data_IF_149225575744
#
_entry.id   IF_149225575744
#
_cell.length_a   1.000
_cell.length_b   1.000
_cell.length_c   1.000
_cell.angle_alpha   90.00
_cell.angle_beta   90.00
_cell.angle_gamma   90.00
#
_symmetry.space_group_name_H-M   'P 1'
#
loop_
_entity.id
_entity.type
_entity.pdbx_description
1 polymer ?
#
# COMPACT_ATOMS: atom_id res chain seq x y z
N UNK A 1 49.68 -34.81 19.73
CA UNK A 1 49.81 -36.13 20.56
C UNK A 1 48.49 -37.27 20.12
N UNK A 2 48.78 -37.82 18.96
CA UNK A 2 48.96 -39.15 18.54
C UNK A 2 48.27 -39.95 19.79
N UNK A 3 47.16 -40.97 19.20
CA UNK A 3 46.62 -42.17 18.78
C UNK A 3 45.65 -42.54 18.82
N UNK A 4 44.61 -43.21 17.87
CA UNK A 4 44.87 -44.85 16.96
C UNK A 4 44.11 -45.54 17.34
N UNK A 5 43.30 -45.95 16.47
CA UNK A 5 42.63 -47.42 15.67
C UNK A 5 42.36 -47.82 17.29
N UNK A 6 40.86 -48.94 16.24
CA UNK A 6 40.81 -50.15 15.78
C UNK A 6 39.51 -50.13 15.53
N UNK A 7 38.78 -50.49 13.85
CA UNK A 7 38.88 -51.75 13.07
C UNK A 7 38.29 -52.72 14.01
N UNK A 8 37.24 -53.36 13.11
CA UNK A 8 36.52 -54.23 12.89
C UNK A 8 36.29 -54.42 11.31
N UNK A 9 36.52 -54.89 10.49
CA UNK A 9 36.04 -55.34 9.34
C UNK A 9 35.71 -56.77 9.74
N UNK A 10 34.17 -57.34 9.69
CA UNK A 10 33.71 -58.32 9.26
C UNK A 10 32.45 -58.35 7.90
N UNK A 11 33.17 -58.98 6.77
CA UNK A 11 32.18 -59.67 5.92
C UNK A 11 31.30 -60.50 5.99
N UNK A 12 30.12 -60.65 5.62
CA UNK A 12 29.69 -61.93 4.41
C UNK A 12 28.13 -61.32 3.95
N UNK A 13 27.97 -61.37 2.58
CA UNK A 13 27.08 -62.21 2.02
C UNK A 13 25.49 -61.71 1.86
N UNK A 14 25.48 -61.24 0.50
CA UNK A 14 23.94 -61.28 -0.64
C UNK A 14 23.93 -63.05 -0.55
N UNK A 15 22.52 -63.44 -1.40
CA UNK A 15 21.54 -62.40 -2.16
C UNK A 15 19.96 -62.90 -1.95
N UNK A 16 19.42 -62.42 -2.87
CA UNK A 16 17.73 -62.53 -3.22
C UNK A 16 16.54 -61.90 -2.21
N UNK A 17 15.54 -61.96 -2.44
CA UNK A 17 14.64 -61.52 -3.39
C UNK A 17 13.71 -60.44 -3.59
N UNK A 18 13.45 -60.52 -4.94
CA UNK A 18 13.08 -59.04 -4.99
C UNK A 18 11.83 -58.88 -5.08
N UNK A 19 11.62 -57.54 -4.75
CA UNK A 19 10.24 -56.82 -4.62
C UNK A 19 10.50 -55.61 -5.76
N UNK A 20 9.43 -55.98 -7.05
CA UNK A 20 9.18 -54.85 -7.54
C UNK A 20 8.87 -53.63 -6.70
N UNK A 21 9.04 -52.83 -7.15
CA UNK A 21 8.52 -51.28 -7.10
C UNK A 21 7.28 -50.95 -7.91
N UNK A 22 6.15 -51.01 -7.57
CA UNK A 22 5.59 -50.61 -8.35
C UNK A 22 5.76 -48.78 -8.81
N UNK A 23 6.21 -49.28 -10.49
CA UNK A 23 6.36 -47.43 -10.64
C UNK A 23 5.08 -47.29 -10.70
N UNK A 24 5.03 -46.03 -9.67
CA UNK A 24 4.38 -44.88 -9.98
C UNK A 24 3.61 -44.51 -10.92
N UNK A 25 2.92 -45.18 -12.21
CA UNK A 25 2.65 -43.99 -13.25
C UNK A 25 1.79 -43.06 -12.82
N UNK A 26 2.72 -41.96 -12.86
CA UNK A 26 1.82 -40.73 -12.64
C UNK A 26 0.49 -40.61 -14.05
N UNK A 27 -0.41 -40.72 -13.14
CA UNK A 27 -1.62 -40.79 -13.87
C UNK A 27 -2.31 -40.07 -14.37
N UNK A 28 -1.37 -38.71 -15.17
CA UNK A 28 -1.52 -37.54 -15.56
C UNK A 28 -1.60 -37.92 -17.17
N UNK A 29 -1.68 -39.16 -17.85
CA UNK A 29 -1.48 -39.82 -18.96
C UNK A 29 -2.55 -40.57 -19.31
N UNK A 30 -3.23 -40.83 -18.79
CA UNK A 30 -5.06 -41.45 -18.95
C UNK A 30 -5.52 -40.71 -19.69
N UNK A 31 -5.44 -39.65 -19.60
CA UNK A 31 -6.64 -38.40 -19.65
C UNK A 31 -6.79 -37.58 -21.11
N UNK A 32 -5.02 -37.94 -21.95
CA UNK A 32 -4.94 -37.14 -22.93
C UNK A 32 -5.66 -38.20 -24.10
N UNK A 33 -6.22 -39.51 -24.13
CA UNK A 33 -6.73 -40.66 -25.53
C UNK A 33 -8.35 -40.67 -25.16
N UNK A 34 -8.46 -40.06 -24.44
CA UNK A 34 -10.36 -39.71 -24.54
C UNK A 34 -11.01 -38.42 -25.02
N UNK A 35 -10.19 -37.77 -25.94
CA UNK A 35 -11.16 -36.82 -26.13
C UNK A 35 -10.80 -36.44 -27.94
N UNK A 36 -11.13 -37.89 -28.93
CA UNK A 36 -11.08 -38.62 -29.69
C UNK A 36 -11.73 -39.65 -30.07
N UNK A 37 -13.29 -39.75 -30.20
CA UNK A 37 -14.01 -40.46 -31.29
C UNK A 37 -15.39 -40.39 -30.64
N UNK A 38 -16.36 -39.65 -31.02
CA UNK A 38 -17.33 -39.76 -31.23
C UNK A 38 -18.55 -40.80 -30.60
N UNK A 39 -19.82 -39.25 -30.04
CA UNK A 39 -21.30 -40.07 -30.08
C UNK A 39 -22.09 -40.83 -29.12
N UNK A 40 -22.11 -39.87 -28.05
CA UNK A 40 -23.38 -40.60 -27.11
C UNK A 40 -23.13 -39.75 -26.00
N UNK A 41 -23.75 -39.32 -25.29
CA UNK A 41 -24.43 -38.55 -23.85
C UNK A 41 -23.89 -39.35 -22.51
N UNK A 42 -23.52 -38.11 -21.73
CA UNK A 42 -23.05 -38.54 -20.98
C UNK A 42 -21.64 -38.09 -19.94
N UNK A 43 -20.90 -37.63 -20.85
CA UNK A 43 -19.16 -36.97 -20.80
C UNK A 43 -18.93 -35.64 -19.65
N UNK A 44 -19.59 -35.17 -19.49
CA UNK A 44 -20.04 -33.49 -19.05
C UNK A 44 -19.31 -33.73 -17.86
N UNK A 45 -19.03 -34.75 -16.86
CA UNK A 45 -18.98 -34.09 -15.37
C UNK A 45 -18.00 -35.07 -14.97
N UNK A 46 -16.52 -35.09 -15.47
CA UNK A 46 -14.91 -35.67 -15.10
C UNK A 46 -14.42 -34.69 -14.91
N UNK A 47 -14.68 -33.65 -15.56
CA UNK A 47 -13.70 -32.26 -14.95
C UNK A 47 -13.24 -32.16 -13.53
N UNK A 48 -14.85 -31.94 -13.12
CA UNK A 48 -15.31 -31.86 -11.86
C UNK A 48 -14.89 -32.52 -10.59
N UNK A 49 -14.71 -33.48 -10.96
CA UNK A 49 -14.55 -34.72 -9.61
C UNK A 49 -12.80 -34.59 -9.78
N UNK A 50 -11.95 -33.86 -10.78
CA UNK A 50 -10.82 -34.07 -10.61
C UNK A 50 -9.94 -32.79 -10.11
N UNK A 51 -11.02 -31.44 -10.31
CA UNK A 51 -10.60 -30.05 -9.71
C UNK A 51 -10.93 -30.75 -7.87
N UNK A 52 -12.17 -31.42 -7.43
CA UNK A 52 -12.84 -31.36 -6.31
C UNK A 52 -12.03 -32.36 -5.31
N UNK A 53 -10.72 -32.78 -5.93
CA UNK A 53 -9.80 -33.62 -4.89
C UNK A 53 -8.54 -32.99 -4.11
N UNK A 54 -8.17 -31.75 -4.37
CA UNK A 54 -7.50 -31.13 -3.93
C UNK A 54 -5.94 -31.94 -3.73
N UNK A 55 -5.18 -32.48 -4.65
CA UNK A 55 -4.55 -33.70 -4.93
C UNK A 55 -4.37 -34.93 -4.21
N UNK A 56 -5.72 -34.86 -3.38
CA UNK A 56 -5.88 -36.55 -2.26
C UNK A 56 -6.39 -37.78 -3.73
N UNK A 57 -5.32 -38.98 -3.52
CA UNK A 57 -5.55 -40.02 -4.30
C UNK A 57 -7.21 -40.54 -3.95
N UNK A 58 -8.21 -40.35 -4.31
CA UNK A 58 -9.58 -41.85 -4.09
C UNK A 58 -8.76 -43.17 -3.96
N UNK A 59 -9.51 -43.77 -3.31
CA UNK A 59 -9.63 -45.25 -3.00
C UNK A 59 -10.67 -45.59 -4.63
N UNK A 60 -10.28 -46.48 -5.43
CA UNK A 60 -11.08 -46.79 -6.43
C UNK A 60 -12.28 -47.43 -6.35
N UNK A 61 -12.97 -46.01 -6.77
CA UNK A 61 -14.40 -45.84 -6.88
C UNK A 61 -14.73 -45.46 -8.14
N UNK A 62 -16.04 -46.29 -8.52
CA UNK A 62 -16.51 -45.83 -10.12
C UNK A 62 -17.45 -44.46 -10.07
N UNK A 63 -17.30 -44.80 -11.79
CA UNK A 63 -18.15 -43.36 -11.76
C UNK A 63 -19.68 -43.39 -11.27
N UNK A 64 -20.04 -44.83 -11.32
CA UNK A 64 -21.61 -45.24 -10.89
C UNK A 64 -21.63 -45.20 -8.93
N UNK A 65 -20.39 -45.55 -8.92
CA UNK A 65 -20.21 -45.44 -7.01
C UNK A 65 -20.49 -43.75 -6.69
N UNK A 66 -19.88 -42.97 -6.98
CA UNK A 66 -19.45 -41.60 -6.88
C UNK A 66 -20.86 -40.87 -7.52
N UNK A 67 -21.49 -41.06 -7.99
CA UNK A 67 -23.18 -40.72 -9.21
C UNK A 67 -24.14 -41.26 -7.83
N UNK A 68 -23.84 -42.50 -6.63
CA UNK A 68 -24.44 -42.46 -5.74
C UNK A 68 -24.19 -42.22 -4.48
N UNK A 69 -23.36 -41.59 -3.81
CA UNK A 69 -23.35 -41.13 -2.87
C UNK A 69 -24.06 -39.49 -2.51
N UNK A 70 -24.18 -38.90 -1.26
CA UNK A 70 -25.12 -38.38 -1.27
C UNK A 70 -24.06 -36.77 -1.44
N UNK A 71 -25.13 -35.95 -2.12
CA UNK A 71 -24.37 -34.69 -2.48
C UNK A 71 -25.54 -33.38 -2.00
N UNK A 72 -24.94 -32.76 -1.23
CA UNK A 72 -26.39 -32.55 -0.50
C UNK A 72 -26.59 -30.72 -0.89
N UNK A 73 -26.05 -30.17 -1.55
CA UNK A 73 -26.17 -28.59 -2.08
C UNK A 73 -26.12 -28.73 -3.64
N UNK A 74 -25.67 -30.07 -4.24
CA UNK A 74 -26.05 -30.64 -5.75
C UNK A 74 -25.06 -29.54 -6.45
N UNK A 75 -23.77 -29.49 -6.13
CA UNK A 75 -22.54 -28.94 -6.62
C UNK A 75 -21.92 -30.00 -7.57
N UNK A 76 -22.34 -30.96 -7.39
CA UNK A 76 -21.38 -32.77 -8.19
C UNK A 76 -20.24 -32.84 -7.63
N UNK A 77 -19.56 -32.47 -6.43
CA UNK A 77 -18.92 -33.04 -5.35
C UNK A 77 -19.58 -33.93 -4.51
N UNK A 78 -19.73 -34.94 -4.00
CA UNK A 78 -20.00 -35.57 -3.16
C UNK A 78 -19.52 -34.97 -1.63
N UNK A 79 -20.70 -35.40 -0.55
CA UNK A 79 -20.34 -34.79 0.67
C UNK A 79 -19.30 -34.88 1.34
N UNK A 80 -18.70 -36.52 0.78
CA UNK A 80 -17.48 -37.35 1.62
C UNK A 80 -16.26 -36.90 0.70
N UNK A 81 -16.57 -35.75 0.18
CA UNK A 81 -14.82 -35.43 -0.45
C UNK A 81 -15.34 -33.75 -0.52
N UNK A 82 -16.69 -33.44 -0.33
CA UNK A 82 -16.78 -31.63 -0.48
C UNK A 82 -16.52 -30.62 0.64
N UNK A 83 -15.46 -30.22 0.60
CA UNK A 83 -15.32 -29.06 1.76
C UNK A 83 -16.22 -28.30 2.54
N UNK A 84 -17.07 -27.79 1.45
CA UNK A 84 -18.73 -27.30 1.46
C UNK A 84 -19.70 -27.86 1.03
N UNK A 85 -19.81 -28.94 1.87
CA UNK A 85 -20.98 -30.07 1.94
C UNK A 85 -22.75 -29.26 1.93
N UNK A 86 -22.52 -28.20 1.98
CA UNK A 86 -24.09 -27.33 2.24
C UNK A 86 -23.63 -25.78 1.49
N UNK A 87 -22.95 -25.96 0.51
CA UNK A 87 -22.76 -24.61 0.43
C UNK A 87 -22.32 -24.71 -1.76
N UNK A 88 -23.10 -24.35 -2.60
CA UNK A 88 -22.72 -24.99 -3.96
C UNK A 88 -21.96 -24.77 -4.80
N UNK A 89 -21.37 -23.13 -4.07
CA UNK A 89 -20.27 -21.86 -4.56
C UNK A 89 -19.76 -21.42 -3.72
N UNK A 90 -18.68 -21.74 -3.11
CA UNK A 90 -17.94 -21.58 -2.10
C UNK A 90 -17.53 -19.73 -2.07
N UNK A 91 -16.72 -19.50 -3.25
CA UNK A 91 -16.29 -17.79 -3.31
C UNK A 91 -17.47 -17.21 -3.78
N UNK A 92 -18.75 -17.65 -3.90
CA UNK A 92 -19.73 -16.72 -4.77
C UNK A 92 -19.55 -16.21 -6.19
N UNK A 93 -18.56 -16.45 -7.04
CA UNK A 93 -18.49 -15.69 -8.49
C UNK A 93 -19.36 -16.16 -9.15
N UNK A 94 -19.98 -17.73 -9.25
CA UNK A 94 -21.16 -18.13 -10.05
C UNK A 94 -20.78 -19.29 -10.71
N UNK A 95 -19.75 -19.41 -10.49
CA UNK A 95 -19.13 -20.81 -11.18
C UNK A 95 -19.39 -21.97 -9.95
N UNK A 96 -20.03 -23.29 -9.77
CA UNK A 96 -20.06 -24.22 -8.95
C UNK A 96 -19.12 -24.65 -8.87
N UNK A 97 -18.62 -25.13 -7.50
CA UNK A 97 -17.56 -25.71 -6.81
C UNK A 97 -17.40 -26.84 -7.37
N UNK A 98 -18.21 -27.82 -8.10
CA UNK A 98 -17.96 -29.05 -8.63
C UNK A 98 -17.63 -28.81 -10.37
N UNK A 99 -17.51 -27.45 -10.23
CA UNK A 99 -16.93 -26.74 -11.61
C UNK A 99 -16.21 -26.02 -11.71
N UNK A 100 -15.54 -25.48 -10.75
CA UNK A 100 -14.51 -24.45 -10.46
C UNK A 100 -13.03 -24.68 -9.87
N UNK A 101 -12.15 -23.88 -10.60
CA UNK A 101 -10.44 -24.55 -9.89
C UNK A 101 -9.92 -24.02 -9.45
N UNK A 102 -11.20 -22.68 -8.47
CA UNK A 102 -10.22 -21.67 -7.55
C UNK A 102 -11.63 -21.15 -6.40
N UNK A 103 -11.72 -22.12 -5.68
CA UNK A 103 -12.86 -22.41 -4.78
C UNK A 103 -13.09 -21.05 -3.42
N UNK A 104 -12.18 -20.58 -3.36
CA UNK A 104 -11.70 -19.11 -2.60
C UNK A 104 -11.13 -18.18 -3.10
N UNK A 105 -11.13 -18.12 -4.48
CA UNK A 105 -10.93 -17.30 -5.71
C UNK A 105 -9.67 -16.48 -4.76
N UNK A 106 -8.49 -17.25 -4.34
CA UNK A 106 -7.03 -16.60 -3.84
C UNK A 106 -6.24 -16.77 -5.05
N UNK A 107 -6.09 -17.26 -6.18
CA UNK A 107 -5.64 -17.29 -7.54
C UNK A 107 -4.81 -18.57 -7.48
N UNK A 108 -5.20 -19.05 -6.82
CA UNK A 108 -3.92 -20.49 -6.51
C UNK A 108 -4.90 -21.64 -6.86
N UNK A 109 -4.89 -22.52 -7.88
CA UNK A 109 -5.82 -23.71 -8.53
C UNK A 109 -6.21 -24.56 -7.00
N UNK A 110 -7.41 -24.75 -6.36
CA UNK A 110 -8.03 -26.08 -6.06
C UNK A 110 -6.59 -27.52 -5.92
N UNK A 111 -5.87 -27.77 -6.98
CA UNK A 111 -5.15 -28.84 -6.83
C UNK A 111 -3.75 -29.07 -6.43
N UNK A 112 -3.33 -27.77 -6.40
CA UNK A 112 -2.14 -27.17 -5.64
C UNK A 112 -2.12 -26.37 -4.43
N UNK A 113 -3.23 -25.85 -3.97
CA UNK A 113 -3.76 -25.17 -3.27
C UNK A 113 -3.70 -25.80 -1.45
N UNK A 114 -2.87 -25.70 -0.61
CA UNK A 114 -2.81 -25.93 0.62
C UNK A 114 -4.26 -25.45 1.52
N UNK A 115 -4.44 -24.40 1.03
CA UNK A 115 -6.05 -23.81 2.25
C UNK A 115 -6.99 -23.30 0.75
N UNK A 116 -7.96 -24.86 0.30
CA UNK A 116 -8.85 -24.25 -0.33
C UNK A 116 -10.20 -23.88 0.36
N UNK A 117 -10.02 -23.74 1.27
CA UNK A 117 -10.72 -23.14 2.21
C UNK A 117 -11.18 -21.50 2.19
N UNK A 118 -10.16 -20.87 2.21
CA UNK A 118 -10.02 -19.51 2.33
C UNK A 118 -10.17 -19.31 3.77
N UNK A 119 -10.23 -20.19 4.81
CA UNK A 119 -10.24 -19.80 6.39
C UNK A 119 -9.57 -18.93 6.81
N UNK A 120 -9.47 -17.77 6.91
CA UNK A 120 -8.86 -16.95 7.65
C UNK A 120 -9.57 -16.47 9.30
N UNK A 121 -9.65 -16.88 10.33
CA UNK A 121 -10.65 -16.82 11.16
C UNK A 121 -10.43 -15.58 12.26
N UNK A 122 -9.38 -14.80 11.95
CA UNK A 122 -9.09 -13.79 12.52
C UNK A 122 -9.10 -12.21 11.30
N UNK A 123 -9.10 -12.71 9.89
CA UNK A 123 -9.41 -11.33 9.02
C UNK A 123 -8.16 -10.85 9.05
N UNK A 124 -7.00 -11.12 9.13
CA UNK A 124 -5.67 -10.77 8.99
C UNK A 124 -5.39 -10.84 7.59
N UNK A 125 -5.84 -11.66 6.65
CA UNK A 125 -5.67 -12.32 5.40
C UNK A 125 -4.32 -13.59 5.48
N UNK A 126 -3.94 -13.94 6.26
CA UNK A 126 -3.45 -14.99 5.89
C UNK A 126 -3.96 -16.33 6.55
N UNK A 127 -4.51 -17.26 5.74
CA UNK A 127 -4.89 -18.31 5.62
C UNK A 127 -4.55 -18.99 7.08
N UNK A 128 -5.78 -19.84 7.80
CA UNK A 128 -5.60 -20.38 9.07
C UNK A 128 -5.02 -21.85 9.04
N UNK A 129 -4.40 -22.27 8.20
CA UNK A 129 -3.45 -23.16 7.70
C UNK A 129 -2.04 -22.64 7.76
N UNK A 130 -2.04 -21.63 7.48
CA UNK A 130 -0.72 -20.85 7.04
C UNK A 130 -0.11 -20.24 8.20
N UNK A 131 -0.74 -19.25 8.87
CA UNK A 131 -0.88 -18.89 10.02
C UNK A 131 -0.55 -19.13 11.18
N UNK A 132 0.78 -19.33 12.16
CA UNK A 132 1.15 -19.42 13.35
C UNK A 132 0.25 -18.69 14.45
N UNK A 133 -0.58 -17.60 14.45
CA UNK A 133 -1.84 -17.47 15.35
C UNK A 133 -3.03 -17.10 15.06
N UNK A 134 -3.79 -18.19 14.70
CA UNK A 134 -5.10 -18.29 13.23
C UNK A 134 -6.19 -17.64 13.92
N UNK A 135 -6.52 -17.06 15.31
CA UNK A 135 -7.74 -16.27 15.88
C UNK A 135 -6.91 -14.93 16.84
N UNK A 136 -5.68 -14.53 16.19
CA UNK A 136 -5.48 -13.06 17.03
C UNK A 136 -4.62 -12.28 15.40
N UNK A 137 -5.78 -10.92 15.05
CA UNK A 137 -5.53 -10.59 14.41
C UNK A 137 -4.02 -9.88 13.96
N UNK A 138 -3.51 -9.88 12.99
CA UNK A 138 -1.91 -8.93 12.49
C UNK A 138 -2.01 -8.27 11.36
N UNK A 139 -2.65 -6.80 11.34
CA UNK A 139 -2.98 -6.02 10.30
C UNK A 139 -2.09 -5.52 9.93
N UNK A 140 -1.22 -5.49 10.20
CA UNK A 140 0.21 -4.85 9.48
C UNK A 140 1.02 -6.27 8.44
N UNK A 141 0.50 -7.38 8.74
CA UNK A 141 1.21 -8.82 8.31
C UNK A 141 2.85 -8.65 8.87
N UNK A 142 2.85 -7.97 9.85
CA UNK A 142 4.61 -8.27 9.65
C UNK A 142 5.17 -9.77 11.06
N UNK A 143 3.85 -10.37 11.23
CA UNK A 143 4.02 -11.78 12.05
C UNK A 143 3.86 -11.62 13.46
N UNK A 144 3.47 -10.05 13.93
CA UNK A 144 3.09 -10.14 15.43
C UNK A 144 1.63 -9.98 15.94
N UNK A 145 1.11 -10.75 16.30
CA UNK A 145 -0.24 -9.97 16.34
C UNK A 145 -0.63 -8.76 17.29
N UNK A 146 -1.79 -8.34 16.53
CA UNK A 146 -2.03 -6.54 16.87
C UNK A 146 -1.79 -7.04 18.68
N UNK A 147 -2.52 -7.55 19.28
CA UNK A 147 -2.26 -7.61 20.76
C UNK A 147 -1.02 -7.62 21.47
N UNK A 148 -0.22 -8.21 20.48
CA UNK A 148 1.40 -8.48 21.43
C UNK A 148 2.35 -7.12 20.90
N UNK A 149 1.77 -6.16 19.64
CA UNK A 149 2.96 -4.91 19.25
C UNK A 149 3.28 -4.46 20.62
N UNK A 150 4.51 -4.25 20.40
CA UNK A 150 4.96 -2.92 21.46
C UNK A 150 5.61 -1.98 20.97
N UNK A 151 5.61 -0.84 21.29
CA UNK A 151 6.25 0.59 21.27
C UNK A 151 7.02 1.33 22.44
N UNK A 152 7.84 0.73 22.24
CA UNK A 152 9.27 1.24 23.18
C UNK A 152 9.02 2.12 23.77
N UNK A 153 9.44 3.02 22.86
CA UNK A 153 9.83 4.82 23.40
C UNK A 153 8.84 5.21 22.93
N UNK A 154 7.43 5.37 22.16
CA UNK A 154 6.06 6.11 22.19
C UNK A 154 6.22 6.88 21.17
N UNK A 155 6.50 6.66 20.27
CA UNK A 155 6.53 7.78 18.66
C UNK A 155 5.80 7.43 18.14
N UNK A 156 4.71 6.12 18.22
CA UNK A 156 3.69 5.56 17.60
C UNK A 156 3.85 4.57 16.16
N UNK A 157 5.16 3.83 16.28
CA UNK A 157 5.32 2.81 15.38
C UNK A 157 5.31 1.83 16.14
N UNK A 158 5.37 0.65 15.84
CA UNK A 158 5.61 -0.21 16.92
C UNK A 158 7.17 -1.10 16.19
N UNK A 159 7.86 -1.24 17.75
CA UNK A 159 9.12 -1.98 17.92
C UNK A 159 9.43 -3.40 16.51
N UNK A 160 8.71 -3.71 16.00
CA UNK A 160 8.49 -4.68 14.82
C UNK A 160 8.66 -3.58 13.44
N UNK A 161 8.41 -2.61 13.22
CA UNK A 161 7.96 -1.96 12.52
C UNK A 161 9.04 -0.76 12.25
N UNK A 162 9.49 -0.17 13.23
CA UNK A 162 10.28 1.10 13.73
C UNK A 162 11.79 0.49 13.22
N UNK A 163 12.40 1.35 12.61
CA UNK A 163 13.90 1.39 12.69
C UNK A 163 14.78 1.95 13.67
N UNK A 164 14.57 2.47 15.19
CA UNK A 164 15.02 2.56 16.11
C UNK A 164 14.42 2.30 17.53
N UNK A 165 13.90 1.50 17.56
CA UNK A 165 12.41 1.12 18.88
C UNK A 165 13.31 1.58 20.33
N UNK A 166 13.94 2.62 20.11
CA UNK A 166 14.58 2.87 21.67
C UNK A 166 15.00 4.57 21.15
N UNK A 167 14.11 4.91 20.59
CA UNK A 167 14.31 6.20 19.98
C UNK A 167 13.45 7.02 19.82
N UNK A 168 12.77 7.77 20.26
CA UNK A 168 11.33 8.38 19.43
C UNK A 168 11.08 9.24 17.96
N UNK A 169 12.35 9.53 18.03
CA UNK A 169 12.91 10.83 17.05
C UNK A 169 14.26 10.87 16.52
N UNK A 170 14.29 9.93 15.33
CA UNK A 170 15.89 9.50 14.82
C UNK A 170 16.66 11.15 14.49
N UNK A 171 15.93 11.63 13.31
CA UNK A 171 16.89 12.66 13.32
C UNK A 171 17.30 13.92 14.15
N UNK A 172 15.75 13.87 14.83
CA UNK A 172 15.91 15.01 16.22
C UNK A 172 15.36 16.63 16.07
N UNK A 173 14.64 16.57 14.96
CA UNK A 173 13.61 17.85 14.45
C UNK A 173 12.96 18.13 15.50
N UNK A 174 11.91 16.98 16.08
CA UNK A 174 11.20 17.13 17.23
C UNK A 174 9.79 16.81 16.68
N UNK A 175 9.78 15.76 15.70
CA UNK A 175 8.44 15.45 14.73
C UNK A 175 8.46 13.55 15.21
N UNK A 176 8.08 12.96 15.97
CA UNK A 176 8.07 11.29 16.12
C UNK A 176 8.09 10.53 14.96
N UNK A 177 9.03 9.68 15.16
CA UNK A 177 8.89 9.34 13.71
C UNK A 177 7.84 8.60 13.38
N UNK A 178 6.75 8.01 14.34
CA UNK A 178 5.51 7.56 13.98
C UNK A 178 4.23 8.37 12.97
N UNK A 179 4.94 9.83 13.58
CA UNK A 179 3.96 10.95 12.76
C UNK A 179 4.64 11.74 11.58
N UNK A 180 6.77 11.23 11.57
CA UNK A 180 7.13 11.61 10.59
C UNK A 180 7.01 11.32 9.10
N UNK A 181 7.26 11.97 8.26
CA UNK A 181 6.83 11.79 6.94
C UNK A 181 8.30 11.70 6.09
N UNK A 182 9.16 11.69 6.66
CA UNK A 182 10.68 12.05 6.82
C UNK A 182 11.90 11.73 7.81
N UNK A 183 11.48 10.51 8.92
CA UNK A 183 12.06 9.75 10.03
C UNK A 183 13.93 10.03 9.79
N UNK A 184 14.27 10.22 8.74
CA UNK A 184 15.79 10.49 8.96
C UNK A 184 16.57 11.58 8.56
N UNK A 185 15.73 12.40 7.99
CA UNK A 185 16.17 13.53 7.62
C UNK A 185 15.57 14.89 8.23
N UNK A 186 16.20 15.56 9.60
CA UNK A 186 15.69 16.66 9.87
C UNK A 186 14.87 18.07 9.30
N UNK A 187 13.53 17.91 9.94
CA UNK A 187 12.77 19.52 9.68
C UNK A 187 13.06 20.07 10.66
N UNK A 188 13.89 20.89 11.17
CA UNK A 188 13.66 21.59 12.67
C UNK A 188 12.16 22.50 12.38
N UNK A 189 12.17 23.70 11.14
CA UNK A 189 11.13 24.50 11.19
C UNK A 189 9.71 23.73 10.87
N UNK A 190 9.84 22.11 10.15
CA UNK A 190 8.28 22.16 10.04
C UNK A 190 8.19 22.81 8.63
N UNK A 191 8.82 22.82 7.87
CA UNK A 191 8.51 23.59 6.31
C UNK A 191 8.03 22.66 5.55
N UNK A 192 8.82 21.29 5.49
CA UNK A 192 8.59 20.62 4.52
C UNK A 192 9.80 20.48 3.56
N UNK A 193 10.78 21.22 4.07
CA UNK A 193 12.36 20.99 3.00
C UNK A 193 13.23 20.57 4.56
N UNK A 194 13.63 19.29 4.62
CA UNK A 194 14.92 19.08 5.35
C UNK A 194 16.34 20.14 5.38
N UNK A 195 16.37 20.22 6.81
CA UNK A 195 17.83 21.21 7.21
C UNK A 195 18.72 21.19 6.11
N UNK A 196 19.66 19.64 5.54
CA UNK A 196 20.24 19.52 4.65
C UNK A 196 20.23 20.24 3.14
N UNK A 197 19.07 20.60 3.03
CA UNK A 197 18.51 21.31 2.21
C UNK A 197 18.21 22.76 1.96
N UNK A 198 17.95 23.53 3.01
CA UNK A 198 17.57 24.87 2.83
C UNK A 198 18.89 25.92 2.69
N UNK A 199 19.36 25.49 0.82
CA UNK A 199 20.28 26.48 0.75
C UNK A 199 19.54 28.20 0.54
N UNK A 200 20.05 29.20 0.90
CA UNK A 200 19.48 30.32 0.50
C UNK A 200 20.81 31.10 -0.03
N UNK A 201 21.50 31.12 -1.69
CA UNK A 201 22.11 30.96 -2.57
C UNK A 201 21.87 32.95 -2.89
N UNK A 202 21.82 33.93 -2.53
CA UNK A 202 21.44 35.13 -2.83
C UNK A 202 21.19 35.73 -1.70
N UNK A 203 20.81 35.44 -0.40
CA UNK A 203 20.42 35.90 0.76
C UNK A 203 19.51 36.58 1.22
N UNK A 204 18.11 36.25 0.26
CA UNK A 204 16.64 37.26 0.14
C UNK A 204 16.18 36.79 1.18
N UNK A 205 16.13 35.89 2.17
CA UNK A 205 15.69 35.33 3.30
C UNK A 205 14.48 33.85 2.90
N UNK A 206 14.23 33.43 1.19
CA UNK A 206 13.72 32.26 0.64
C UNK A 206 14.88 31.62 0.71
N UNK A 207 14.32 30.07 0.52
CA UNK A 207 15.55 28.82 0.37
C UNK A 207 15.41 28.75 -1.03
N UNK A 208 16.43 28.21 -2.05
CA UNK A 208 16.52 27.79 -3.36
C UNK A 208 15.52 27.05 -3.77
N UNK A 209 15.25 26.33 -3.04
CA UNK A 209 13.69 25.26 -3.43
C UNK A 209 12.43 25.72 -3.42
N UNK A 210 12.22 26.64 -2.64
CA UNK A 210 11.23 27.64 -2.70
C UNK A 210 11.00 28.68 -3.65
N UNK A 211 12.69 29.55 -3.72
CA UNK A 211 12.71 30.93 -4.57
C UNK A 211 12.29 30.48 -6.12
N UNK A 212 11.88 31.47 -7.09
CA UNK A 212 11.84 31.58 -7.86
C UNK A 212 13.10 31.84 -9.05
N UNK A 213 14.07 32.64 -8.26
CA UNK A 213 14.85 33.53 -8.70
C UNK A 213 16.22 33.17 -7.33
N UNK A 214 16.68 31.86 -7.48
CA UNK A 214 17.35 31.35 -6.17
C UNK A 214 18.89 31.65 -6.61
N UNK A 215 19.36 32.78 -7.08
CA UNK A 215 20.32 33.56 -7.61
C UNK A 215 20.63 34.95 -7.60
N UNK A 216 19.40 35.73 -7.57
CA UNK A 216 19.12 37.24 -7.73
C UNK A 216 18.12 37.36 -6.60
N UNK A 217 18.49 38.20 -5.22
CA UNK A 217 17.48 38.44 -4.48
C UNK A 217 17.05 40.28 -3.88
N UNK A 218 17.13 40.25 -5.10
CA UNK A 218 15.70 41.47 -5.52
C UNK A 218 15.36 40.92 -7.17
N UNK A 219 14.76 40.39 -7.63
CA UNK A 219 14.70 39.92 -9.02
C UNK A 219 13.58 41.46 -9.45
N UNK A 220 12.64 41.99 -9.01
CA UNK A 220 12.37 42.80 -9.96
C UNK A 220 13.29 44.57 -10.06
N UNK A 221 14.18 44.49 -9.25
CA UNK A 221 14.91 45.53 -9.04
C UNK A 221 14.59 46.96 -8.36
N UNK A 222 13.38 46.83 -7.30
CA UNK A 222 13.19 47.91 -6.65
C UNK A 222 13.81 48.21 -5.50
N UNK A 223 14.78 47.37 -4.93
CA UNK A 223 16.09 47.81 -3.99
C UNK A 223 14.96 47.38 -2.54
N UNK A 224 14.22 46.73 -2.62
CA UNK A 224 13.62 45.44 -1.54
C UNK A 224 14.16 44.20 -1.58
N UNK A 225 14.80 43.41 -0.99
CA UNK A 225 14.88 42.19 -1.07
C UNK A 225 13.95 41.28 -1.05
N UNK A 226 13.96 40.01 -2.17
CA UNK A 226 12.88 39.27 -2.14
C UNK A 226 11.85 38.33 -1.20
N UNK A 227 12.95 37.98 0.08
CA UNK A 227 12.50 37.97 1.12
C UNK A 227 11.85 38.61 2.34
N UNK A 228 11.75 40.25 1.75
CA UNK A 228 10.85 41.04 2.24
C UNK A 228 10.17 42.15 1.34
N UNK A 229 9.73 41.46 0.20
CA UNK A 229 9.19 42.14 -1.03
C UNK A 229 7.91 41.54 -1.31
N UNK A 230 6.50 42.37 -0.98
CA UNK A 230 5.22 41.51 -1.02
C UNK A 230 4.69 41.73 -2.25
N UNK A 231 5.64 42.19 -3.27
CA UNK A 231 5.89 42.11 -4.96
C UNK A 231 7.29 41.81 -5.81
N UNK A 232 7.82 40.64 -4.64
CA UNK A 232 8.95 39.90 -5.29
C UNK A 232 9.11 39.47 -6.87
N UNK A 233 7.83 39.24 -6.93
CA UNK A 233 7.26 38.40 -8.44
C UNK A 233 6.66 39.45 -9.25
N UNK A 234 6.43 40.30 -9.13
CA UNK A 234 6.12 41.35 -9.77
C UNK A 234 4.19 40.86 -10.02
N UNK A 235 3.80 40.44 -9.02
CA UNK A 235 2.06 40.45 -8.92
C UNK A 235 1.52 39.25 -9.94
N UNK A 236 2.09 37.91 -10.26
CA UNK A 236 1.01 37.08 -11.07
C UNK A 236 2.01 36.47 -11.49
N UNK A 237 2.33 34.69 -11.44
CA UNK A 237 2.14 33.60 -12.67
C UNK A 237 1.95 33.10 -13.46
N UNK A 238 0.75 33.99 -14.08
CA UNK A 238 -0.16 34.68 -14.97
C UNK A 238 0.62 35.79 -15.94
N UNK A 239 1.84 36.25 -15.96
CA UNK A 239 2.67 37.33 -16.67
C UNK A 239 1.64 38.12 -18.05
N UNK A 240 1.08 39.16 -17.05
CA UNK A 240 0.31 40.29 -18.08
C UNK A 240 1.32 41.17 -18.73
N UNK A 241 1.96 40.75 -19.72
CA UNK A 241 3.12 41.87 -20.48
C UNK A 241 2.18 43.46 -20.67
N UNK A 242 1.69 43.64 -20.04
CA UNK A 242 1.35 45.28 -19.71
C UNK A 242 1.74 46.72 -19.11
N UNK A 243 2.84 46.05 -17.98
CA UNK A 243 3.82 47.02 -17.52
C UNK A 243 3.16 48.25 -16.72
N UNK A 244 1.54 47.49 -16.61
CA UNK A 244 1.04 48.65 -15.13
C UNK A 244 0.33 47.61 -14.42
N UNK A 245 0.69 48.28 -12.90
CA UNK A 245 0.51 47.25 -11.81
C UNK A 245 -0.78 47.68 -11.68
N UNK A 246 -1.94 46.74 -11.43
CA UNK A 246 -3.06 46.92 -11.51
C UNK A 246 -3.60 46.32 -10.15
N UNK A 247 -2.60 46.34 -9.55
CA UNK A 247 -2.80 45.46 -7.67
C UNK A 247 -2.49 46.25 -6.45
N UNK A 248 -2.16 47.51 -7.03
CA UNK A 248 -1.91 48.67 -5.83
C UNK A 248 -2.90 49.32 -5.36
N UNK A 249 -3.79 48.86 -4.31
CA UNK A 249 -4.35 49.35 -3.36
C UNK A 249 -3.51 50.82 -2.44
N UNK A 250 -3.19 51.11 -3.09
CA UNK A 250 -2.43 52.49 -2.38
C UNK A 250 -2.75 53.06 -1.37
N UNK A 251 -4.05 53.29 -0.87
CA UNK A 251 -4.75 53.78 -0.11
C UNK A 251 -5.25 52.89 1.29
N UNK A 252 -5.28 51.42 0.84
CA UNK A 252 -5.23 50.59 1.82
C UNK A 252 -6.77 50.26 1.97
N UNK A 253 -7.83 50.86 1.17
CA UNK A 253 -9.32 50.66 1.49
C UNK A 253 -10.07 49.46 1.11
N UNK A 254 -9.57 48.34 0.33
CA UNK A 254 -9.58 47.13 -0.19
C UNK A 254 -10.40 47.16 -1.95
N UNK A 255 -10.35 48.35 -2.36
CA UNK A 255 -10.96 48.27 -3.61
C UNK A 255 -9.52 48.69 -4.79
N UNK A 256 -9.50 47.28 -6.01
CA UNK A 256 -8.57 47.68 -6.61
C UNK A 256 -8.35 48.49 -7.73
N UNK A 257 -7.38 48.98 -8.19
CA UNK A 257 -6.96 50.22 -8.77
C UNK A 257 -7.61 50.50 -10.01
N UNK A 258 -8.10 49.27 -10.53
CA UNK A 258 -8.90 49.24 -12.14
C UNK A 258 -10.34 49.91 -11.66
N UNK A 259 -11.07 49.78 -10.23
CA UNK A 259 -12.00 50.17 -9.78
C UNK A 259 -12.04 51.23 -8.71
N UNK A 260 -11.07 51.72 -8.51
CA UNK A 260 -10.84 52.95 -7.61
C UNK A 260 -10.10 54.34 -8.40
N UNK A 261 -11.12 55.28 -8.15
CA UNK A 261 -10.43 56.23 -8.93
C UNK A 261 -9.49 57.30 -7.95
N UNK A 262 -9.70 57.42 -6.66
CA UNK A 262 -8.53 57.82 -5.67
C UNK A 262 -7.31 57.17 -5.34
N UNK A 263 -7.16 55.83 -5.53
CA UNK A 263 -5.52 55.45 -5.69
C UNK A 263 -4.61 56.03 -6.09
N UNK A 264 -4.70 56.98 -6.75
CA UNK A 264 -3.33 58.19 -7.36
C UNK A 264 -3.62 59.35 -6.25
N UNK A 265 -4.21 59.64 -5.08
CA UNK A 265 -4.44 60.56 -4.59
C UNK A 265 -4.13 59.72 -2.32
N UNK A 266 -2.65 59.26 -2.44
CA UNK A 266 -2.96 58.63 -1.12
C UNK A 266 -3.48 59.88 0.22
N UNK A 267 -3.53 60.96 0.02
CA UNK A 267 -4.07 61.56 1.32
C UNK A 267 -5.28 62.41 0.53
N UNK A 268 -6.25 62.15 0.74
CA UNK A 268 -7.27 62.87 -0.39
C UNK A 268 -8.08 64.30 -0.53
N UNK A 269 -7.96 64.48 1.04
CA UNK A 269 -8.16 65.57 1.58
C UNK A 269 -7.06 66.90 1.58
N UNK A 270 -6.15 66.47 1.82
CA UNK A 270 -4.90 66.97 1.70
C UNK A 270 -4.19 67.95 3.12
N UNK A 271 -4.36 66.91 4.18
CA UNK A 271 -4.66 67.38 5.71
C UNK A 271 -3.08 66.84 6.01
N UNK A 272 -2.59 65.90 5.20
CA UNK A 272 -1.56 65.57 5.19
C UNK A 272 -0.68 64.16 6.22
N UNK A 273 -1.96 63.84 6.92
CA UNK A 273 -2.31 61.88 7.15
C UNK A 273 -2.40 61.33 6.22
N UNK A 274 -2.19 60.64 5.68
CA UNK A 274 -2.71 59.25 4.68
C UNK A 274 -3.69 58.50 4.91
N UNK A 275 -5.08 58.49 4.11
CA UNK A 275 -5.81 58.09 3.82
C UNK A 275 -6.08 56.69 4.98
N UNK A 276 -5.27 55.81 4.71
CA UNK A 276 -4.93 54.21 5.37
C UNK A 276 -4.52 54.76 6.97
N UNK A 277 -3.70 55.89 7.27
CA UNK A 277 -4.23 55.92 8.60
C UNK A 277 -4.93 57.39 9.53
N UNK A 278 -5.85 57.39 8.13
CA UNK A 278 -6.64 58.79 9.10
C UNK A 278 -7.94 58.45 9.22
N UNK A 279 -8.43 58.34 10.38
CA UNK A 279 -10.04 57.52 10.72
C UNK A 279 -11.23 58.84 9.95
N UNK A 280 -10.63 60.10 9.63
CA UNK A 280 -11.77 60.17 8.53
C UNK A 280 -11.14 61.19 7.23
N UNK A 281 -10.54 60.05 6.07
CA UNK A 281 -10.25 60.60 4.91
C UNK A 281 -10.55 61.54 4.02
N UNK A 282 -11.69 61.83 4.28
CA UNK A 282 -12.65 62.90 3.66
C UNK A 282 -13.06 64.45 4.17
N UNK A 283 -12.33 64.77 5.19
CA UNK A 283 -12.72 65.89 5.70
C UNK A 283 -11.25 65.95 6.27
N UNK A 284 -10.74 67.41 5.79
CA UNK A 284 -9.47 68.00 5.64
C UNK A 284 -8.86 68.96 6.99
N UNK A 285 -10.11 68.21 8.11
CA UNK A 285 -10.41 68.85 9.37
C UNK A 285 -9.85 68.49 10.68
N UNK A 286 -10.07 66.83 10.42
CA UNK A 286 -9.73 65.71 11.18
C UNK A 286 -9.05 64.88 10.94
N UNK A 287 -8.21 63.98 11.69
CA UNK A 287 -7.15 63.23 11.67
C UNK A 287 -7.50 61.69 12.13
#
# INVERSE_FOLDING_TARGET
MNLDLTSSRTSRRAPRVGRLRPLYLSFALLIATLLAVGCGSGAENVSGLLSALGGQTLPPVTLEQLQQMTDSDGDGIPDTFDPFPNNPDADNDGIIDGLDDDWDNDGIPNNVDPDNTGNDADGDGIPDLLDSYPLNPDANNNGVPDGQETDSDGDGLFDSDDPNPGNPDIDGDGIPDGADSDPFNPDVNGNGIPDGYETDSDGDGIVDAEDAYPLNGDANGNGIPDGNDPDYDNGDPYGDHTGVDEDVDADSDGLPAGLDADDNNPDIDGDGVIDGLDRFPKDPTLW
#
